data_IF_100106942639
#
_entry.id   IF_100106942639
#
_cell.length_a   1.000
_cell.length_b   1.000
_cell.length_c   1.000
_cell.angle_alpha   90.00
_cell.angle_beta   90.00
_cell.angle_gamma   90.00
#
_symmetry.space_group_name_H-M   'P 1'
#
loop_
_entity.id
_entity.type
_entity.pdbx_description
1 polymer ?
#
# COMPACT_ATOMS: atom_id res chain seq x y z
N UNK A 1 34.30 -42.09 25.84
CA UNK A 1 32.59 -41.36 26.07
C UNK A 1 32.31 -40.58 27.13
N UNK A 2 33.47 -39.70 26.59
CA UNK A 2 33.41 -37.88 27.82
C UNK A 2 32.75 -37.22 27.35
N UNK A 3 32.24 -36.84 25.92
CA UNK A 3 31.56 -35.84 25.68
C UNK A 3 30.40 -35.58 25.33
N UNK A 4 29.35 -36.91 25.66
CA UNK A 4 28.02 -37.53 25.09
C UNK A 4 27.15 -36.29 26.27
N UNK A 5 27.29 -36.11 27.35
CA UNK A 5 26.83 -35.60 27.92
C UNK A 5 26.65 -33.70 27.89
N UNK A 6 27.82 -33.09 27.68
CA UNK A 6 28.15 -31.69 27.02
C UNK A 6 27.75 -31.72 25.64
N UNK A 7 27.50 -32.39 25.03
CA UNK A 7 26.69 -32.43 23.18
C UNK A 7 25.19 -32.30 23.71
N UNK A 8 24.66 -32.85 24.62
CA UNK A 8 23.44 -33.62 24.66
C UNK A 8 22.52 -32.13 25.21
N UNK A 9 23.53 -31.30 26.45
CA UNK A 9 23.00 -30.45 27.21
C UNK A 9 23.05 -28.78 25.58
N UNK A 10 24.27 -29.23 25.31
CA UNK A 10 24.72 -28.32 23.81
C UNK A 10 23.72 -28.21 22.89
N UNK A 11 23.15 -29.02 22.85
CA UNK A 11 21.69 -29.07 21.53
C UNK A 11 20.23 -28.92 22.09
N UNK A 12 20.39 -29.45 23.98
CA UNK A 12 19.10 -29.23 24.22
C UNK A 12 19.04 -27.41 24.95
N UNK A 13 20.41 -26.72 24.85
CA UNK A 13 20.09 -25.51 24.82
C UNK A 13 19.80 -24.28 23.88
N UNK A 14 20.54 -25.20 22.22
CA UNK A 14 20.29 -24.88 20.87
C UNK A 14 18.62 -24.87 20.43
N UNK A 15 18.39 -25.91 20.82
CA UNK A 15 16.43 -26.32 20.87
C UNK A 15 16.03 -25.41 21.33
N UNK A 16 16.10 -24.97 22.88
CA UNK A 16 15.55 -23.91 23.56
C UNK A 16 15.43 -22.58 22.95
N UNK A 17 17.05 -22.65 22.21
CA UNK A 17 16.84 -21.22 22.03
C UNK A 17 16.27 -20.67 20.81
N UNK A 18 15.86 -21.93 20.10
CA UNK A 18 15.07 -21.78 18.81
C UNK A 18 13.36 -21.42 18.93
N UNK A 19 12.87 -22.28 19.74
CA UNK A 19 11.86 -22.07 20.43
C UNK A 19 11.04 -20.93 20.81
N UNK A 20 12.24 -19.67 21.20
CA UNK A 20 11.81 -18.38 22.05
C UNK A 20 11.45 -17.64 21.24
N UNK A 21 12.23 -17.77 20.33
CA UNK A 21 12.18 -16.56 18.71
C UNK A 21 11.18 -16.46 17.69
N UNK A 22 9.93 -17.53 17.69
CA UNK A 22 8.91 -17.66 16.86
C UNK A 22 7.61 -17.16 17.10
N UNK A 23 7.86 -16.14 17.92
CA UNK A 23 6.30 -15.39 17.68
C UNK A 23 5.85 -14.49 16.33
N UNK A 24 5.51 -15.57 15.53
CA UNK A 24 4.74 -15.48 14.25
C UNK A 24 3.44 -15.67 14.68
N UNK A 25 2.29 -14.98 14.63
CA UNK A 25 1.09 -14.97 15.17
C UNK A 25 0.67 -15.99 14.03
N UNK A 26 0.39 -17.17 14.16
CA UNK A 26 -0.06 -17.92 13.67
C UNK A 26 -1.88 -17.90 13.88
N UNK A 27 -2.78 -17.86 12.81
CA UNK A 27 -3.87 -17.92 12.96
C UNK A 27 -4.48 -19.23 12.91
N UNK A 28 -4.32 -19.65 14.81
CA UNK A 28 -4.88 -20.30 14.68
C UNK A 28 -6.67 -20.14 15.47
N UNK A 29 -7.39 -21.09 15.48
CA UNK A 29 -8.41 -20.26 15.61
C UNK A 29 -9.75 -19.84 17.03
N UNK A 30 -8.56 -18.88 18.34
CA UNK A 30 -9.05 -18.23 19.13
C UNK A 30 -7.94 -17.80 19.96
N UNK A 31 -8.14 -16.50 19.54
CA UNK A 31 -7.73 -15.41 20.16
C UNK A 31 -8.51 -13.96 19.05
N UNK A 32 -9.77 -13.63 19.96
CA UNK A 32 -10.30 -12.23 19.04
C UNK A 32 -9.50 -11.60 20.14
N UNK A 33 -8.97 -10.81 19.71
CA UNK A 33 -8.25 -9.63 20.24
C UNK A 33 -9.36 -8.21 20.23
N UNK A 34 -9.61 -8.18 21.88
CA UNK A 34 -10.16 -6.86 21.94
C UNK A 34 -9.97 -5.28 21.19
N UNK A 35 -10.43 -4.39 21.49
CA UNK A 35 -10.20 -2.97 21.53
C UNK A 35 -8.80 -3.19 22.07
N UNK A 36 -9.12 -3.22 23.40
CA UNK A 36 -8.19 -2.80 24.60
C UNK A 36 -6.97 -3.75 24.17
N UNK A 37 -6.80 -4.58 24.16
CA UNK A 37 -5.64 -5.59 24.01
C UNK A 37 -5.05 -5.08 22.26
N UNK A 38 -5.42 -4.34 21.62
CA UNK A 38 -4.67 -3.83 20.28
C UNK A 38 -4.23 -2.43 20.24
N UNK A 39 -5.14 -2.04 21.48
CA UNK A 39 -4.59 -0.44 21.80
C UNK A 39 -3.37 0.05 21.88
N UNK A 40 -2.77 0.52 20.73
CA UNK A 40 -1.11 1.02 21.28
C UNK A 40 -0.15 -0.36 21.01
N UNK A 41 -0.45 -1.63 20.55
CA UNK A 41 0.82 -2.32 20.09
C UNK A 41 0.88 -2.44 18.75
N UNK A 42 0.58 -1.70 17.82
CA UNK A 42 0.79 -1.46 16.48
C UNK A 42 0.04 -2.64 15.64
N UNK A 43 -0.40 -3.44 16.51
CA UNK A 43 -1.32 -4.50 15.07
C UNK A 43 -2.18 -4.01 14.64
N UNK A 44 -2.85 -2.64 15.09
CA UNK A 44 -4.07 -2.20 14.10
C UNK A 44 -3.25 -2.25 12.44
N UNK A 45 -2.53 -1.72 12.25
CA UNK A 45 -1.63 -1.38 10.95
C UNK A 45 -0.72 -2.04 10.26
N UNK A 46 -1.36 -3.75 10.87
CA UNK A 46 -1.26 -5.18 10.19
C UNK A 46 -2.22 -5.34 9.82
N UNK A 47 -2.14 -5.83 8.31
CA UNK A 47 -3.28 -6.73 7.55
C UNK A 47 -3.42 -8.29 8.61
N UNK A 48 -4.17 -8.88 8.23
CA UNK A 48 -4.10 -10.20 8.70
C UNK A 48 -3.55 -11.22 7.73
N UNK A 49 -2.74 -12.20 8.32
CA UNK A 49 -2.21 -13.28 7.76
C UNK A 49 -2.91 -14.98 7.85
N UNK A 50 -2.93 -14.92 6.48
CA UNK A 50 -3.26 -16.93 6.39
C UNK A 50 -1.93 -17.86 7.14
N UNK A 51 -2.20 -18.98 7.66
CA UNK A 51 -1.37 -19.93 7.90
C UNK A 51 -0.07 -20.33 6.32
N UNK A 52 0.82 -20.71 6.96
CA UNK A 52 1.72 -21.02 5.67
C UNK A 52 1.06 -22.52 5.23
N UNK A 53 0.04 -23.39 5.53
CA UNK A 53 0.10 -24.28 5.04
C UNK A 53 -1.50 -23.89 4.10
N UNK A 54 -2.25 -22.63 4.23
CA UNK A 54 -2.94 -22.01 3.07
C UNK A 54 -2.44 -22.17 1.51
N UNK A 55 -2.57 -22.99 1.09
CA UNK A 55 -2.50 -23.27 -0.81
C UNK A 55 -3.79 -23.76 -0.94
N UNK A 56 -4.91 -23.74 -0.95
CA UNK A 56 -6.22 -23.95 -1.18
C UNK A 56 -6.70 -23.21 -2.58
N UNK A 57 -7.53 -23.22 -3.09
CA UNK A 57 -8.34 -22.57 -4.67
C UNK A 57 -9.46 -21.98 -4.30
N UNK A 58 -9.80 -21.10 -4.63
CA UNK A 58 -11.16 -20.94 -4.93
C UNK A 58 -11.86 -20.97 -6.41
N UNK A 59 -13.37 -22.07 -6.39
CA UNK A 59 -13.42 -22.05 -7.35
C UNK A 59 -14.08 -20.88 -8.21
N UNK A 60 -14.12 -20.07 -8.76
CA UNK A 60 -15.05 -19.46 -9.69
C UNK A 60 -16.20 -19.88 -10.67
N UNK A 61 -17.09 -19.50 -9.93
CA UNK A 61 -18.50 -19.64 -10.75
C UNK A 61 -19.10 -18.58 -12.01
N UNK A 62 -18.90 -18.79 -12.87
CA UNK A 62 -19.30 -17.97 -14.16
C UNK A 62 -21.00 -17.31 -13.96
N UNK A 63 -21.94 -18.10 -13.10
CA UNK A 63 -23.15 -17.63 -12.96
C UNK A 63 -23.23 -16.72 -11.51
N UNK A 64 -22.41 -16.73 -10.72
CA UNK A 64 -22.35 -15.97 -9.74
C UNK A 64 -21.62 -15.15 -9.32
N UNK A 65 -21.83 -13.70 -8.95
CA UNK A 65 -21.22 -12.38 -8.49
C UNK A 65 -20.68 -12.40 -7.31
N UNK A 66 -19.06 -11.67 -7.64
CA UNK A 66 -18.38 -11.59 -6.87
C UNK A 66 -17.91 -10.27 -5.95
N UNK A 67 -18.01 -10.26 -4.54
CA UNK A 67 -16.90 -9.06 -4.08
C UNK A 67 -15.82 -9.44 -3.85
N UNK A 68 -14.97 -8.23 -3.35
CA UNK A 68 -13.75 -8.24 -2.89
C UNK A 68 -13.80 -7.41 -1.50
N UNK A 69 -13.92 -7.36 0.01
CA UNK A 69 -14.41 -7.55 0.78
C UNK A 69 -13.03 -7.31 1.74
N UNK A 70 -12.86 -6.09 2.97
CA UNK A 70 -11.30 -6.11 3.65
C UNK A 70 -10.57 -6.05 3.06
N UNK A 71 -9.89 -5.54 1.80
CA UNK A 71 -8.85 -5.37 0.97
C UNK A 71 -8.21 -4.59 2.10
N UNK A 72 -7.07 -5.39 2.31
CA UNK A 72 -6.13 -4.65 3.44
C UNK A 72 -4.50 -5.10 2.46
N UNK A 73 -3.68 -3.78 2.35
CA UNK A 73 -2.70 -3.69 1.92
C UNK A 73 -1.13 -2.76 3.20
N UNK A 74 -0.95 -3.60 3.60
CA UNK A 74 0.72 -3.48 4.02
C UNK A 74 2.10 -3.01 3.74
N UNK A 75 2.02 -2.07 3.30
CA UNK A 75 3.36 -1.31 3.10
C UNK A 75 4.55 -1.73 4.23
N UNK A 76 5.69 -2.39 3.76
CA UNK A 76 6.66 -3.23 4.34
C UNK A 76 8.17 -1.97 4.35
N UNK A 77 8.21 -2.15 2.59
CA UNK A 77 9.22 -0.89 2.38
C UNK A 77 9.17 0.01 1.34
N UNK A 78 9.84 1.64 1.29
CA UNK A 78 9.60 2.41 0.62
C UNK A 78 10.78 2.86 -0.63
N UNK A 79 10.59 2.63 -1.74
CA UNK A 79 11.45 3.62 -2.35
C UNK A 79 11.22 4.86 -3.23
N UNK A 80 11.96 5.61 -3.35
CA UNK A 80 11.78 7.10 -4.57
C UNK A 80 13.37 6.90 -5.10
N UNK A 81 12.97 7.08 -6.94
CA UNK A 81 13.37 7.46 -7.38
C UNK A 81 14.25 8.99 -7.33
N UNK A 82 15.53 8.10 -7.49
CA UNK A 82 15.92 9.79 -6.83
C UNK A 82 16.90 10.11 -8.65
N UNK A 83 16.78 11.48 -8.73
CA UNK A 83 17.44 12.37 -9.83
C UNK A 83 18.31 12.13 -10.18
N UNK A 84 18.78 11.56 -11.18
CA UNK A 84 20.62 10.93 -11.16
C UNK A 84 21.36 12.76 -11.23
N UNK A 85 22.50 12.64 -10.75
CA UNK A 85 23.43 13.81 -11.00
C UNK A 85 23.90 13.84 -12.52
N UNK A 86 23.92 13.00 -13.50
CA UNK A 86 24.11 13.19 -14.51
C UNK A 86 23.13 12.39 -15.48
N UNK A 87 22.56 13.15 -16.73
CA UNK A 87 21.70 12.99 -17.14
C UNK A 87 22.20 11.61 -18.05
N UNK A 88 23.01 11.00 -18.02
CA UNK A 88 23.69 9.45 -18.45
C UNK A 88 23.45 8.60 -17.54
N UNK A 89 23.18 8.69 -16.55
CA UNK A 89 23.10 8.08 -15.50
C UNK A 89 21.46 7.41 -15.31
N UNK A 90 21.49 5.71 -15.21
CA UNK A 90 19.83 5.76 -14.91
C UNK A 90 19.11 6.20 -13.66
N UNK A 91 18.71 7.02 -13.60
CA UNK A 91 17.28 6.84 -12.35
C UNK A 91 17.70 5.81 -11.11
N UNK A 92 17.50 5.29 -10.27
CA UNK A 92 17.63 3.99 -9.39
C UNK A 92 16.30 4.53 -8.14
N UNK A 93 15.48 3.52 -7.88
CA UNK A 93 14.87 3.42 -6.45
C UNK A 93 15.95 3.27 -5.75
N UNK A 94 16.16 4.05 -4.40
CA UNK A 94 16.19 4.49 -3.55
C UNK A 94 15.64 4.11 -2.07
N UNK A 95 16.08 3.68 -1.05
CA UNK A 95 15.12 2.93 0.05
C UNK A 95 15.02 4.42 0.72
N UNK A 96 13.71 4.45 1.23
CA UNK A 96 13.39 6.04 1.98
C UNK A 96 12.96 4.98 3.26
N UNK A 97 12.77 5.43 4.74
CA UNK A 97 12.53 5.52 5.91
C UNK A 97 11.42 6.23 6.26
N UNK A 98 10.14 5.60 6.77
CA UNK A 98 9.06 6.32 7.11
C UNK A 98 8.96 6.56 8.19
N UNK A 99 8.59 8.18 7.87
CA UNK A 99 8.79 9.53 9.08
C UNK A 99 7.24 9.59 10.27
N UNK A 100 6.44 8.50 9.44
CA UNK A 100 4.67 9.26 9.72
C UNK A 100 4.04 7.73 10.96
N UNK A 101 5.09 6.88 11.25
CA UNK A 101 4.91 6.06 12.46
C UNK A 101 3.78 4.99 11.60
N UNK A 102 2.95 4.24 12.05
CA UNK A 102 2.30 2.74 12.00
C UNK A 102 1.19 3.91 11.30
N UNK A 103 1.10 4.06 10.81
CA UNK A 103 -0.38 4.66 9.88
C UNK A 103 0.00 4.52 8.37
N UNK A 104 0.27 4.13 7.27
CA UNK A 104 1.16 3.43 6.52
C UNK A 104 -0.25 2.78 5.91
N UNK A 105 -0.53 1.83 6.39
CA UNK A 105 -1.78 0.34 5.92
C UNK A 105 -3.13 0.91 5.11
N UNK A 106 -3.78 0.66 4.36
CA UNK A 106 -4.89 0.70 3.57
C UNK A 106 -5.81 -0.53 4.00
N UNK A 107 -7.10 -0.10 4.28
CA UNK A 107 -7.48 -1.28 5.08
C UNK A 107 -9.16 -1.26 5.27
N UNK A 108 -10.24 -1.96 4.60
CA UNK A 108 -11.82 -2.04 4.76
C UNK A 108 -11.66 -1.67 3.12
N UNK A 109 -10.98 -1.80 2.04
CA UNK A 109 -11.33 -1.69 0.98
C UNK A 109 -12.40 -2.74 0.56
N UNK A 110 -13.18 -2.75 -0.29
CA UNK A 110 -14.19 -3.42 -0.87
C UNK A 110 -14.59 -2.70 -2.15
N UNK A 111 -14.76 -4.13 -3.10
CA UNK A 111 -15.44 -3.50 -4.11
C UNK A 111 -15.72 -4.67 -5.12
N UNK A 112 -16.48 -4.33 -6.42
CA UNK A 112 -17.29 -5.30 -6.88
C UNK A 112 -15.77 -6.45 -7.80
N UNK A 113 -16.27 -8.09 -7.64
CA UNK A 113 -15.06 -8.76 -8.80
C UNK A 113 -16.37 -9.37 -9.91
N UNK A 114 -16.13 -8.83 -11.08
CA UNK A 114 -17.13 -8.80 -12.31
C UNK A 114 -15.69 -10.03 -13.30
N UNK A 115 -16.39 -11.34 -13.60
CA UNK A 115 -16.15 -12.08 -14.48
C UNK A 115 -16.06 -11.47 -15.92
N UNK A 116 -15.39 -11.42 -16.22
CA UNK A 116 -15.24 -10.99 -17.71
C UNK A 116 -15.44 -12.06 -18.74
N UNK A 117 -15.73 -11.65 -20.41
CA UNK A 117 -15.80 -12.49 -21.51
C UNK A 117 -14.78 -13.75 -21.24
N UNK A 118 -13.29 -13.41 -20.99
CA UNK A 118 -12.40 -14.25 -21.07
C UNK A 118 -11.78 -14.85 -19.84
N UNK A 119 -13.01 -15.07 -18.74
CA UNK A 119 -12.98 -15.45 -17.89
C UNK A 119 -11.60 -15.09 -16.99
N UNK A 120 -11.16 -13.71 -17.19
CA UNK A 120 -10.07 -12.91 -16.55
C UNK A 120 -11.46 -12.63 -15.20
N UNK A 121 -10.77 -12.40 -13.98
CA UNK A 121 -11.71 -11.18 -12.97
C UNK A 121 -11.15 -9.49 -13.00
N UNK A 122 -12.04 -9.28 -12.93
CA UNK A 122 -11.72 -7.43 -13.04
C UNK A 122 -12.19 -6.91 -11.61
N UNK A 123 -11.37 -6.79 -10.58
CA UNK A 123 -11.70 -6.21 -9.06
C UNK A 123 -11.98 -4.16 -9.36
N UNK A 124 -12.51 -3.98 -9.40
CA UNK A 124 -13.53 -2.94 -9.15
C UNK A 124 -13.46 -2.23 -7.43
N UNK A 125 -12.58 -1.25 -7.41
CA UNK A 125 -12.75 -0.09 -5.52
C UNK A 125 -13.88 0.45 -5.82
N UNK A 126 -14.99 0.25 -4.98
CA UNK A 126 -15.78 1.40 -4.64
C UNK A 126 -15.53 2.16 -3.06
N UNK A 127 -14.96 1.49 -1.87
CA UNK A 127 -15.21 2.41 -0.19
C UNK A 127 -14.09 1.60 0.04
N UNK A 128 -14.30 2.01 1.12
CA UNK A 128 -12.85 1.97 2.11
C UNK A 128 -12.10 2.72 2.46
N UNK A 129 -11.16 2.82 3.44
CA UNK A 129 -9.81 3.20 3.87
C UNK A 129 -8.71 3.26 2.59
N UNK A 130 -8.89 3.78 1.48
CA UNK A 130 -8.33 3.33 0.17
C UNK A 130 -7.22 4.51 0.16
N UNK A 131 -6.63 5.37 1.22
CA UNK A 131 -5.59 6.02 1.18
C UNK A 131 -5.03 6.63 2.00
N UNK A 132 -3.28 6.54 2.43
CA UNK A 132 -3.04 7.89 3.67
C UNK A 132 -1.65 8.22 3.24
N UNK A 133 -1.51 9.14 3.82
CA UNK A 133 -0.54 10.55 3.55
C UNK A 133 0.80 9.76 4.41
N UNK A 134 1.87 9.50 3.53
CA UNK A 134 3.10 9.31 4.31
C UNK A 134 4.22 10.18 3.91
N UNK A 135 4.97 9.93 4.73
CA UNK A 135 6.04 10.63 4.53
C UNK A 135 7.52 9.98 4.85
N UNK A 136 8.06 9.83 3.61
CA UNK A 136 9.60 9.06 3.93
C UNK A 136 10.88 9.79 3.71
N UNK A 137 11.88 9.81 4.49
CA UNK A 137 13.22 10.23 4.65
C UNK A 137 14.07 9.55 3.73
N UNK A 138 14.45 9.94 2.47
CA UNK A 138 15.93 9.32 2.22
C UNK A 138 17.15 9.94 2.47
N UNK A 139 18.29 8.70 2.15
CA UNK A 139 19.14 9.03 2.41
C UNK A 139 20.00 10.40 2.04
N UNK A 140 20.32 11.46 2.91
CA UNK A 140 20.34 12.35 2.19
C UNK A 140 19.99 13.59 3.39
N UNK A 141 18.27 12.69 3.77
CA UNK A 141 17.79 14.12 4.59
C UNK A 141 16.23 14.44 3.94
N UNK A 142 16.43 13.94 3.34
CA UNK A 142 15.12 15.11 2.26
C UNK A 142 13.99 14.08 2.48
N UNK A 143 12.91 14.75 2.94
CA UNK A 143 11.50 14.45 2.96
C UNK A 143 10.78 14.02 1.82
N UNK A 144 10.17 13.41 1.22
CA UNK A 144 9.26 12.96 0.36
C UNK A 144 7.83 12.46 0.93
N UNK A 145 6.69 13.89 1.08
CA UNK A 145 5.41 13.24 1.49
C UNK A 145 4.74 12.98 0.11
N UNK A 146 3.85 11.64 0.57
CA UNK A 146 3.20 11.06 -0.76
C UNK A 146 2.15 10.61 -0.42
N UNK A 147 0.54 10.72 -1.26
CA UNK A 147 -0.72 9.66 -0.84
C UNK A 147 -0.57 8.35 -0.99
N UNK A 148 -0.29 7.49 -0.44
CA UNK A 148 -0.33 6.26 -1.09
C UNK A 148 -1.95 6.03 -0.71
N UNK A 149 -2.12 5.37 -2.31
CA UNK A 149 -3.82 5.26 -2.08
C UNK A 149 -3.80 4.16 -3.37
N UNK A 150 -5.30 3.30 -3.68
CA UNK A 150 -5.63 2.71 -4.52
C UNK A 150 -6.94 3.37 -4.83
N UNK A 151 -7.67 4.41 -4.81
CA UNK A 151 -8.66 5.55 -4.98
C UNK A 151 -9.14 4.99 -6.30
N UNK A 152 -10.39 4.76 -6.76
CA UNK A 152 -11.16 4.06 -8.02
C UNK A 152 -10.14 2.97 -8.60
N UNK A 153 -8.67 1.89 -7.98
CA UNK A 153 -8.97 1.00 -8.97
C UNK A 153 -9.36 -0.01 -9.40
N UNK A 154 -9.04 -0.31 -10.37
CA UNK A 154 -9.83 -1.30 -11.41
C UNK A 154 -8.31 -2.13 -11.59
N UNK A 155 -8.52 -3.07 -11.36
CA UNK A 155 -7.51 -4.29 -11.42
C UNK A 155 -8.00 -5.36 -12.04
N UNK A 156 -7.27 -6.18 -12.91
CA UNK A 156 -7.75 -7.41 -13.60
C UNK A 156 -6.51 -8.83 -14.05
N UNK A 157 -7.03 -9.96 -13.64
CA UNK A 157 -6.30 -10.76 -13.52
C UNK A 157 -5.60 -11.36 -14.97
N UNK A 158 -5.07 -12.45 -15.21
CA UNK A 158 -4.63 -13.15 -16.05
C UNK A 158 -5.67 -14.00 -16.82
N UNK A 159 -6.11 -13.97 -17.95
CA UNK A 159 -7.47 -14.96 -18.88
C UNK A 159 -7.46 -16.08 -18.45
N UNK A 160 -8.86 -16.94 -18.95
CA UNK A 160 -8.71 -18.30 -18.47
C UNK A 160 -8.88 -18.51 -16.94
N UNK A 161 -9.14 -17.88 -15.89
CA UNK A 161 -9.35 -18.43 -14.59
C UNK A 161 -10.64 -19.37 -14.66
N UNK A 162 -10.19 -20.18 -14.08
CA UNK A 162 -11.32 -21.25 -13.67
C UNK A 162 -11.41 -21.18 -12.04
N UNK A 163 -10.35 -20.78 -11.57
CA UNK A 163 -9.63 -20.77 -9.55
C UNK A 163 -8.99 -19.79 -9.18
N UNK A 164 -8.91 -18.89 -8.13
CA UNK A 164 -8.36 -18.12 -7.47
C UNK A 164 -7.27 -19.00 -6.55
N UNK A 165 -6.19 -18.84 -6.95
CA UNK A 165 -5.31 -20.14 -6.25
C UNK A 165 -3.38 -18.93 -6.63
N UNK A 166 -2.16 -19.50 -6.12
CA UNK A 166 -1.30 -18.91 -5.65
C UNK A 166 -0.80 -18.27 -7.31
N UNK A 167 -1.25 -18.73 -8.28
CA UNK A 167 -0.51 -18.20 -9.27
C UNK A 167 -1.52 -16.90 -10.50
N UNK A 168 -2.74 -16.74 -9.09
CA UNK A 168 -3.43 -15.48 -9.56
C UNK A 168 -2.48 -14.39 -9.28
N UNK A 169 -3.01 -13.41 -10.08
CA UNK A 169 -2.32 -12.18 -9.73
C UNK A 169 -3.01 -11.18 -10.50
N UNK A 170 -3.52 -10.22 -9.64
CA UNK A 170 -4.35 -8.63 -10.43
C UNK A 170 -3.09 -7.79 -10.49
N UNK A 171 -3.61 -6.76 -11.70
CA UNK A 171 -2.98 -5.56 -12.41
C UNK A 171 -3.65 -4.54 -12.52
N UNK A 172 -3.79 -3.48 -12.04
CA UNK A 172 -4.73 -2.69 -11.99
C UNK A 172 -3.59 -1.26 -12.01
N UNK A 173 -4.34 0.20 -12.10
CA UNK A 173 -4.54 1.43 -12.44
C UNK A 173 -5.00 1.95 -11.68
N UNK A 174 -4.67 3.14 -10.88
CA UNK A 174 -5.74 3.62 -9.83
C UNK A 174 -5.18 5.35 -9.84
N UNK A 175 -6.36 6.04 -9.42
CA UNK A 175 -5.67 7.84 -9.92
C UNK A 175 -5.06 8.07 -8.15
N UNK A 176 -4.48 8.79 -8.47
CA UNK A 176 -3.84 9.27 -7.40
C UNK A 176 -4.09 11.13 -7.27
N UNK A 177 -5.05 11.33 -6.24
CA UNK A 177 -5.39 12.54 -6.12
C UNK A 177 -4.07 13.71 -5.75
N UNK A 178 -4.42 14.80 -5.60
CA UNK A 178 -3.61 15.72 -4.94
C UNK A 178 -3.18 15.28 -3.35
N UNK A 179 -2.08 15.29 -3.19
CA UNK A 179 -2.38 15.20 -1.46
C UNK A 179 -2.33 16.04 -0.74
N UNK A 180 -2.88 17.43 -1.06
CA UNK A 180 -3.13 18.26 -0.51
C UNK A 180 -4.63 18.58 -0.86
N UNK A 181 -5.82 18.99 0.09
CA UNK A 181 -7.33 19.09 -0.06
C UNK A 181 -7.20 20.33 -0.82
N UNK A 182 -8.56 20.71 -1.74
CA UNK A 182 -8.59 21.84 -2.23
C UNK A 182 -8.42 22.99 -1.48
N UNK A 183 -8.92 23.17 -0.40
CA UNK A 183 -8.95 23.87 0.66
C UNK A 183 -7.74 24.39 1.66
N UNK A 184 -6.27 23.77 1.26
CA UNK A 184 -4.91 24.01 1.73
C UNK A 184 -4.43 25.38 1.51
N UNK A 185 -4.19 26.09 2.86
CA UNK A 185 -3.86 27.35 2.34
C UNK A 185 -2.08 26.83 2.53
N UNK A 186 -1.04 27.17 2.16
CA UNK A 186 -0.04 27.20 1.96
C UNK A 186 0.43 28.64 3.32
N UNK A 187 2.12 28.47 3.54
CA UNK A 187 2.58 29.38 4.37
C UNK A 187 1.88 30.78 4.48
N UNK A 188 1.92 31.26 3.22
CA UNK A 188 1.57 32.71 2.99
C UNK A 188 -0.14 32.95 2.33
N UNK A 189 -0.74 31.97 2.83
CA UNK A 189 -2.04 31.97 2.91
C UNK A 189 -2.60 31.78 1.64
N UNK A 190 -2.20 31.18 0.41
CA UNK A 190 -2.67 30.71 -1.05
C UNK A 190 -2.96 29.56 -0.65
N UNK A 191 -3.90 29.48 -1.63
CA UNK A 191 -4.86 28.29 -1.88
C UNK A 191 -5.29 27.94 -3.41
N UNK A 192 -6.22 26.39 -3.53
CA UNK A 192 -6.57 26.62 -4.79
C UNK A 192 -8.23 26.98 -4.98
N UNK A 193 -9.45 27.03 -3.62
CA UNK A 193 -10.84 27.34 -3.81
C UNK A 193 -10.52 28.35 -2.01
N UNK A 194 -9.40 28.73 -1.92
CA UNK A 194 -9.61 29.86 -0.29
C UNK A 194 -8.48 30.02 -0.39
N UNK A 195 -8.36 31.32 -0.03
CA UNK A 195 -6.43 32.29 0.01
C UNK A 195 -6.16 33.38 -0.88
N UNK A 196 -4.99 33.52 -0.88
CA UNK A 196 -4.66 34.80 -2.10
C UNK A 196 -4.25 33.70 -3.31
N UNK A 197 -4.25 34.76 -4.08
CA UNK A 197 -4.47 34.33 -5.59
C UNK A 197 -2.39 34.60 -6.05
N UNK A 198 -1.89 35.67 -4.96
CA UNK A 198 -0.82 35.99 -5.31
C UNK A 198 0.25 36.07 -3.80
N UNK A 199 1.44 36.58 -4.35
CA UNK A 199 2.26 36.62 -3.24
C UNK A 199 2.05 38.26 -2.48
N UNK A 200 1.32 38.09 -1.52
CA UNK A 200 0.56 39.42 -1.02
C UNK A 200 1.77 39.90 -0.31
N UNK A 201 3.19 39.79 0.54
CA UNK A 201 4.32 40.01 0.97
C UNK A 201 4.71 41.01 0.34
N UNK A 202 4.81 40.79 -1.35
CA UNK A 202 5.77 40.99 -1.95
C UNK A 202 5.36 41.96 -3.33
N UNK A 203 4.21 43.09 -2.85
CA UNK A 203 3.13 43.58 -3.77
C UNK A 203 4.29 44.34 -4.65
N UNK A 204 5.10 44.78 -4.69
CA UNK A 204 5.96 45.30 -6.32
C UNK A 204 6.09 43.63 -7.08
N UNK A 205 6.29 42.46 -6.72
CA UNK A 205 6.52 41.37 -7.42
C UNK A 205 5.08 40.26 -7.68
N UNK A 206 4.26 40.94 -7.09
CA UNK A 206 2.97 40.05 -7.05
C UNK A 206 2.80 39.21 -8.12
N UNK A 207 2.67 40.04 -9.43
CA UNK A 207 2.29 39.74 -10.69
C UNK A 207 3.42 38.90 -11.51
N UNK A 208 4.85 38.65 -10.83
CA UNK A 208 5.91 38.24 -11.31
C UNK A 208 5.93 37.23 -11.93
N UNK A 209 6.13 36.53 -13.28
CA UNK A 209 6.26 35.48 -14.18
C UNK A 209 7.01 34.36 -13.54
N UNK A 210 7.62 34.38 -12.85
CA UNK A 210 8.57 33.27 -11.57
C UNK A 210 7.44 33.23 -10.39
N UNK A 211 6.94 33.89 -9.74
CA UNK A 211 6.07 33.68 -9.12
C UNK A 211 4.88 33.04 -8.98
N UNK A 212 4.71 32.91 -10.68
CA UNK A 212 3.31 32.40 -10.93
C UNK A 212 3.12 30.74 -10.84
N UNK A 213 4.05 29.85 -10.87
CA UNK A 213 4.22 28.31 -10.36
C UNK A 213 3.48 28.28 -9.25
N UNK A 214 4.03 28.65 -8.49
CA UNK A 214 3.82 28.92 -7.02
C UNK A 214 2.54 29.71 -6.22
N UNK A 215 2.10 31.18 -6.93
CA UNK A 215 0.97 31.87 -6.70
C UNK A 215 -0.31 31.14 -7.41
N UNK A 216 -0.32 30.48 -8.63
CA UNK A 216 -1.49 29.67 -9.10
C UNK A 216 -1.58 27.97 -9.14
N UNK A 217 -1.98 27.38 -7.57
CA UNK A 217 -1.71 26.59 -7.23
C UNK A 217 -2.85 25.44 -8.06
N UNK A 218 -1.88 24.16 -8.21
CA UNK A 218 -2.87 22.99 -9.02
C UNK A 218 -3.10 21.79 -8.49
N UNK A 219 -4.23 21.18 -8.80
CA UNK A 219 -4.61 19.66 -8.27
C UNK A 219 -4.46 18.87 -9.13
N UNK A 220 -3.55 18.38 -10.11
CA UNK A 220 -3.42 17.69 -11.09
C UNK A 220 -3.79 16.09 -10.62
N UNK A 221 -4.89 15.42 -11.03
CA UNK A 221 -4.91 13.99 -10.77
C UNK A 221 -3.69 12.93 -11.17
N UNK A 222 -2.93 12.45 -10.86
CA UNK A 222 -1.87 11.58 -11.54
C UNK A 222 -2.50 10.12 -11.22
N UNK A 223 -1.66 9.25 -11.77
CA UNK A 223 -2.29 8.20 -12.29
C UNK A 223 -1.04 6.67 -11.31
N UNK A 224 -1.32 5.92 -10.48
CA UNK A 224 -0.87 5.08 -10.39
C UNK A 224 -1.34 3.66 -10.95
N UNK A 225 -0.28 2.51 -10.37
CA UNK A 225 -0.14 1.12 -10.92
C UNK A 225 0.27 -0.01 -9.62
N UNK A 226 -0.71 -0.67 -9.66
CA UNK A 226 -0.45 -1.68 -8.98
C UNK A 226 -0.45 -3.17 -9.38
N UNK A 227 0.59 -4.45 -8.71
CA UNK A 227 0.38 -5.77 -8.63
C UNK A 227 0.08 -5.99 -7.68
N UNK A 228 -0.75 -6.75 -7.24
CA UNK A 228 -0.79 -7.71 -6.35
C UNK A 228 -1.24 -9.57 -6.54
N UNK A 229 -0.04 -9.96 -6.04
CA UNK A 229 -0.05 -11.51 -6.14
C UNK A 229 -0.34 -12.36 -5.10
N UNK A 230 -1.15 -13.00 -5.17
CA UNK A 230 -1.76 -14.08 -4.34
C UNK A 230 -0.43 -15.29 -4.38
N UNK A 231 -0.49 -15.38 -2.81
CA UNK A 231 0.56 -16.45 -2.33
C UNK A 231 -0.03 -17.62 -1.36
N UNK A 232 -1.32 -17.21 -0.95
CA UNK A 232 -2.06 -18.17 0.19
C UNK A 232 -2.92 -18.23 -0.15
N UNK A 233 -4.39 -19.11 -0.34
CA UNK A 233 -5.44 -18.91 -0.36
C UNK A 233 -6.07 -19.67 0.59
N UNK A 234 -7.17 -19.34 1.33
CA UNK A 234 -7.86 -20.22 2.02
C UNK A 234 -9.36 -20.27 1.48
N UNK A 235 -9.48 -21.96 1.28
CA UNK A 235 -10.58 -22.38 0.16
C UNK A 235 -11.87 -21.99 1.28
N UNK A 236 -12.15 -22.07 2.27
CA UNK A 236 -13.66 -22.40 3.15
C UNK A 236 -13.65 -20.90 3.52
N UNK A 237 -12.62 -19.89 3.91
CA UNK A 237 -13.51 -18.54 4.00
C UNK A 237 -13.19 -17.95 3.03
N UNK A 238 -13.03 -17.98 1.85
CA UNK A 238 -12.53 -17.08 0.74
C UNK A 238 -11.45 -16.34 0.64
N UNK A 239 -10.51 -16.34 1.81
CA UNK A 239 -9.17 -15.32 2.58
C UNK A 239 -8.33 -16.05 1.08
N UNK A 240 -7.69 -14.60 0.63
CA UNK A 240 -6.27 -14.47 0.00
C UNK A 240 -5.47 -13.44 0.68
N UNK A 241 -4.24 -13.96 0.61
CA UNK A 241 -3.11 -12.93 1.05
C UNK A 241 -1.71 -13.24 0.03
N UNK A 242 -1.13 -12.45 0.19
CA UNK A 242 0.17 -12.18 -0.95
C UNK A 242 0.85 -11.15 -0.90
N UNK A 243 1.90 -10.63 -1.55
CA UNK A 243 2.50 -9.55 -1.67
C UNK A 243 2.22 -8.44 -2.44
N UNK A 244 2.26 -7.47 -2.94
CA UNK A 244 1.82 -6.15 -3.35
C UNK A 244 3.71 -5.32 -3.81
N UNK A 245 3.77 -5.13 -5.39
CA UNK A 245 4.13 -3.85 -5.57
C UNK A 245 2.94 -3.02 -6.01
N UNK A 246 3.15 -1.65 -5.85
CA UNK A 246 2.57 -0.13 -6.50
C UNK A 246 3.54 0.81 -6.96
N UNK A 247 3.70 1.38 -7.86
CA UNK A 247 4.39 2.39 -8.32
C UNK A 247 3.11 3.58 -8.52
N UNK A 248 3.72 4.54 -7.89
CA UNK A 248 2.90 5.87 -7.75
C UNK A 248 3.70 7.06 -7.25
N UNK A 249 3.06 8.95 -8.39
CA UNK A 249 4.01 10.05 -7.84
C UNK A 249 3.58 10.60 -6.61
N UNK A 250 4.89 10.90 -6.06
CA UNK A 250 4.81 11.66 -4.74
C UNK A 250 3.70 12.95 -4.86
N UNK A 251 3.73 13.35 -3.55
CA UNK A 251 3.60 15.23 -3.72
C UNK A 251 4.09 16.15 -4.92
N UNK A 252 3.20 17.21 -5.25
CA UNK A 252 3.83 17.80 -6.10
C UNK A 252 3.69 19.21 -5.18
N UNK A 253 3.40 19.58 -4.57
CA UNK A 253 2.99 20.85 -2.86
C UNK A 253 2.36 21.72 -4.44
N UNK A 254 1.14 21.32 -4.59
CA UNK A 254 -0.17 21.80 -5.55
C UNK A 254 0.89 22.79 -6.81
N UNK A 255 1.45 22.11 -7.29
CA UNK A 255 1.98 22.20 -8.32
C UNK A 255 3.47 22.74 -8.54
N UNK A 256 3.66 23.47 -7.15
CA UNK A 256 4.91 24.13 -6.95
C UNK A 256 6.39 23.16 -7.83
N UNK A 257 6.06 22.21 -7.30
CA UNK A 257 7.18 21.04 -7.47
C UNK A 257 7.12 19.88 -8.39
N UNK A 258 7.90 19.27 -8.92
CA UNK A 258 7.65 17.82 -10.02
C UNK A 258 7.35 16.65 -8.89
N UNK A 259 6.40 15.63 -9.17
CA UNK A 259 6.43 14.33 -8.02
C UNK A 259 7.46 13.32 -8.48
N UNK A 260 8.14 12.93 -7.36
CA UNK A 260 8.92 11.69 -7.93
C UNK A 260 8.35 10.63 -7.82
N UNK A 261 8.74 9.65 -8.66
CA UNK A 261 7.87 8.12 -8.71
C UNK A 261 8.42 7.68 -7.76
N UNK A 262 7.34 7.08 -6.52
CA UNK A 262 7.48 6.17 -5.45
C UNK A 262 7.49 4.88 -5.66
N UNK A 263 7.61 3.81 -5.16
CA UNK A 263 7.39 2.38 -5.48
C UNK A 263 7.27 1.89 -3.83
N UNK A 264 5.74 1.28 -3.73
CA UNK A 264 6.04 0.56 -2.40
C UNK A 264 5.68 -0.71 -2.76
N UNK A 265 6.21 -1.16 -2.10
CA UNK A 265 6.14 -2.93 -1.67
C UNK A 265 5.62 -3.61 0.04
N UNK A 266 4.62 -4.70 -0.11
CA UNK A 266 4.09 -4.98 0.93
C UNK A 266 2.94 -6.28 0.74
N UNK A 267 2.85 -6.31 1.79
CA UNK A 267 1.65 -7.77 2.14
C UNK A 267 0.56 -7.07 2.09
N UNK A 268 -0.46 -7.91 1.22
CA UNK A 268 -1.78 -7.82 1.52
C UNK A 268 -3.07 -8.74 1.42
N UNK A 269 -4.35 -8.66 2.11
CA UNK A 269 -5.05 -9.66 2.21
C UNK A 269 -6.55 -9.32 1.86
N UNK A 270 -7.09 -10.03 1.51
CA UNK A 270 -8.52 -9.97 1.28
C UNK A 270 -8.98 -11.05 1.12
N UNK A 271 -11.17 -10.94 1.04
CA UNK A 271 -11.56 -12.01 1.20
C UNK A 271 -12.45 -11.68 0.21
N UNK A 272 -12.79 -13.06 -0.81
CA UNK A 272 -13.60 -13.42 -1.56
C UNK A 272 -14.60 -13.90 -1.53
N UNK A 273 -16.13 -13.18 -1.34
CA UNK A 273 -17.22 -13.51 -1.13
C UNK A 273 -18.55 -13.50 -2.38
N UNK A 274 -19.38 -14.44 -2.55
CA UNK A 274 -20.22 -13.91 -3.25
C UNK A 274 -21.36 -13.14 -3.04
N UNK A 275 -22.02 -12.27 -3.85
CA UNK A 275 -22.34 -11.60 -3.86
C UNK A 275 -24.07 -11.79 -3.54
N UNK A 276 -25.12 -11.80 -2.49
CA UNK A 276 -26.03 -12.85 -2.24
C UNK A 276 -27.20 -12.39 -3.24
#
# INVERSE_FOLDING_TARGET
MRYRALIVAFLALCLGLITACSDAPSTSLSDVLTYEQIRGTGLANKCPQLAETSRGSIAVDPKVTYSIKELCLEPTSFFVKEEPANKRQKAEFVSGKVMTRYTSTIDQVQGQLTINSDNSLTFTEKDGIDFQAITVKLPGGELVPFLFTIKNLVAQTQPNLTSINTSTDFKGNFKVPSYRGAAFLDPKGRGVVSGYDNAVALPAQSDDEDLTRTNVKRTDILKGKISLQVAKVDNTSGEIAGTFESEQPSDTDLGAGEPKEVKIRGLFYARVEPLA
#
